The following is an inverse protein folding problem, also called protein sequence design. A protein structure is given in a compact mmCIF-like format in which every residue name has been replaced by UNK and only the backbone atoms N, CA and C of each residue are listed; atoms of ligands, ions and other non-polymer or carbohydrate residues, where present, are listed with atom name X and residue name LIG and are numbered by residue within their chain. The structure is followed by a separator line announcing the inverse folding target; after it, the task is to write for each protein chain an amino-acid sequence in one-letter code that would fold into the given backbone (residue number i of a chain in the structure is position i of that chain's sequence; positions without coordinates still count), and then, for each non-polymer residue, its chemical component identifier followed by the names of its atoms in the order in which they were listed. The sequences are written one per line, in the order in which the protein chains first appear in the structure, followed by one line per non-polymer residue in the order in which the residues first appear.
data_IF_247609859353
#
_entry.id   IF_247609859353
#
_cell.length_a   1.000
_cell.length_b   1.000
_cell.length_c   1.000
_cell.angle_alpha   90.00
_cell.angle_beta   90.00
_cell.angle_gamma   90.00
#
_symmetry.space_group_name_H-M   'P 1'
#
loop_
_entity.id
_entity.type
_entity.pdbx_description
1 polymer ?
#
# COMPACT_ATOMS: atom_id res chain seq x y z
N UNK A 1 76.02 -54.01 -25.41
CA UNK A 1 75.76 -52.60 -25.17
C UNK A 1 74.94 -51.72 -26.16
N UNK A 2 73.02 -51.96 -25.43
CA UNK A 2 72.22 -51.38 -26.26
C UNK A 2 71.77 -50.37 -26.03
N UNK A 3 72.29 -49.25 -26.60
CA UNK A 3 71.88 -48.07 -26.53
C UNK A 3 70.53 -47.49 -26.56
N UNK A 4 69.72 -47.19 -25.07
CA UNK A 4 68.27 -47.14 -25.77
C UNK A 4 68.15 -45.65 -26.23
N UNK A 5 67.32 -45.61 -27.15
CA UNK A 5 66.86 -44.04 -27.76
C UNK A 5 66.13 -43.28 -26.49
N UNK A 6 65.98 -41.81 -26.35
CA UNK A 6 65.68 -40.92 -26.06
C UNK A 6 63.89 -40.86 -26.22
N UNK A 7 63.25 -40.41 -25.28
CA UNK A 7 61.91 -39.97 -25.08
C UNK A 7 61.77 -38.61 -25.93
N UNK A 8 60.69 -38.75 -27.29
CA UNK A 8 60.27 -37.70 -27.35
C UNK A 8 59.27 -36.86 -26.51
N UNK A 9 59.72 -35.22 -27.18
CA UNK A 9 58.74 -34.37 -26.28
C UNK A 9 57.39 -34.28 -26.13
N UNK A 10 56.67 -33.91 -25.61
CA UNK A 10 55.10 -33.99 -25.22
C UNK A 10 55.24 -32.53 -25.93
N UNK A 11 54.37 -32.89 -27.10
CA UNK A 11 53.84 -31.70 -27.30
C UNK A 11 52.39 -31.40 -26.57
N UNK A 12 52.93 -29.94 -25.77
CA UNK A 12 51.10 -29.42 -24.81
C UNK A 12 50.93 -28.49 -25.46
N UNK A 13 49.60 -29.27 -26.05
CA UNK A 13 48.08 -28.29 -26.92
C UNK A 13 47.65 -27.62 -25.96
N UNK A 14 47.84 -26.40 -26.25
CA UNK A 14 47.63 -25.19 -25.78
C UNK A 14 46.11 -24.58 -26.00
N UNK A 15 44.76 -25.42 -25.23
CA UNK A 15 43.40 -25.33 -25.60
C UNK A 15 43.40 -23.51 -25.08
N UNK A 16 43.21 -22.93 -25.74
CA UNK A 16 42.44 -21.56 -25.67
C UNK A 16 40.86 -21.49 -25.37
N UNK A 17 40.64 -21.68 -24.36
CA UNK A 17 39.46 -21.37 -24.03
C UNK A 17 38.96 -19.89 -23.99
N UNK A 18 38.05 -19.51 -25.31
CA UNK A 18 37.25 -18.38 -25.38
C UNK A 18 36.57 -18.37 -23.87
N UNK A 19 36.68 -17.91 -23.15
CA UNK A 19 35.16 -17.00 -22.77
C UNK A 19 34.52 -15.92 -23.75
N UNK A 20 33.36 -16.24 -24.25
CA UNK A 20 32.27 -15.18 -24.27
C UNK A 20 32.10 -15.20 -23.27
N UNK A 21 31.81 -13.67 -22.86
CA UNK A 21 30.96 -13.24 -21.74
C UNK A 21 29.67 -13.16 -22.50
N UNK A 22 28.73 -13.08 -22.52
CA UNK A 22 27.56 -13.22 -22.90
C UNK A 22 26.85 -12.25 -21.60
N UNK A 23 27.08 -10.65 -21.80
CA UNK A 23 26.56 -9.89 -20.82
C UNK A 23 24.97 -9.96 -20.68
N UNK A 24 24.48 -10.46 -20.04
CA UNK A 24 23.22 -10.40 -19.74
C UNK A 24 22.91 -8.88 -18.82
N UNK A 25 22.12 -8.00 -19.77
CA UNK A 25 21.80 -6.72 -19.46
C UNK A 25 20.39 -6.71 -18.77
N UNK A 26 20.39 -7.24 -17.29
CA UNK A 26 19.11 -7.21 -16.68
C UNK A 26 18.79 -5.68 -16.48
N UNK A 27 17.67 -5.98 -17.90
CA UNK A 27 16.37 -4.80 -17.83
C UNK A 27 15.87 -4.45 -16.07
N UNK A 28 16.23 -3.94 -15.46
CA UNK A 28 15.73 -3.77 -13.91
C UNK A 28 14.32 -3.14 -13.86
N UNK A 29 13.96 -3.45 -14.43
CA UNK A 29 11.94 -3.01 -13.81
C UNK A 29 12.42 -2.74 -12.35
N UNK A 30 12.51 -1.51 -12.25
CA UNK A 30 12.44 -1.29 -10.57
C UNK A 30 10.99 -1.23 -10.60
N UNK A 31 9.95 -2.15 -9.67
CA UNK A 31 8.66 -1.71 -9.54
C UNK A 31 8.47 -0.43 -9.15
N UNK A 32 7.55 0.33 -9.62
CA UNK A 32 7.57 1.35 -9.38
C UNK A 32 6.60 0.84 -7.93
N UNK A 33 7.33 1.94 -6.63
CA UNK A 33 6.70 2.12 -5.57
C UNK A 33 4.96 2.32 -5.33
N UNK A 34 4.11 1.51 -5.34
CA UNK A 34 2.76 1.75 -5.81
C UNK A 34 2.80 2.87 -4.24
N UNK A 35 2.24 3.67 -4.42
CA UNK A 35 2.23 4.38 -3.09
C UNK A 35 1.36 4.09 -2.24
N UNK A 36 1.35 3.13 -1.16
CA UNK A 36 0.58 1.89 -0.44
C UNK A 36 -0.05 2.59 0.83
N UNK A 37 -0.30 4.12 0.80
CA UNK A 37 -0.97 4.25 1.25
C UNK A 37 -1.96 5.14 1.02
N UNK A 38 -2.24 5.32 -0.23
CA UNK A 38 -3.17 5.84 -0.74
C UNK A 38 -4.56 4.48 -1.68
N UNK A 39 -6.02 4.52 -1.41
CA UNK A 39 -6.71 4.02 -1.78
C UNK A 39 -7.61 4.48 -2.41
N UNK A 40 -7.95 3.76 -3.90
CA UNK A 40 -9.03 4.36 -4.73
C UNK A 40 -10.04 4.60 -4.22
N UNK A 41 -11.07 5.03 -4.19
CA UNK A 41 -12.33 5.51 -3.95
C UNK A 41 -13.45 3.94 -4.29
N UNK A 42 -13.30 3.34 -5.40
CA UNK A 42 -13.90 2.61 -6.15
C UNK A 42 -13.43 1.33 -5.15
N UNK A 43 -12.17 0.78 -4.57
CA UNK A 43 -11.25 0.02 -3.99
C UNK A 43 -12.21 0.21 -2.44
N UNK A 44 -11.47 1.19 -1.89
CA UNK A 44 -12.28 1.03 -0.23
C UNK A 44 -13.52 1.15 -0.47
N UNK A 45 -14.34 1.35 -1.74
CA UNK A 45 -16.17 1.18 -1.70
C UNK A 45 -16.21 -0.28 -1.21
N UNK A 46 -15.84 -1.05 -2.21
CA UNK A 46 -15.82 -2.54 -2.49
C UNK A 46 -15.19 -3.42 -1.51
N UNK A 47 -14.16 -2.73 -0.93
CA UNK A 47 -13.37 -3.39 0.55
C UNK A 47 -14.49 -3.22 1.85
N UNK A 48 -14.94 -1.90 1.90
CA UNK A 48 -15.57 -1.68 3.47
C UNK A 48 -16.79 -2.50 2.84
N UNK A 49 -17.78 -2.28 1.99
CA UNK A 49 -19.13 -2.97 1.69
C UNK A 49 -18.85 -4.47 1.92
N UNK A 50 -18.02 -5.23 1.00
CA UNK A 50 -17.62 -6.44 1.63
C UNK A 50 -17.43 -6.88 3.17
N UNK A 51 -17.16 -6.19 4.05
CA UNK A 51 -17.12 -6.23 5.34
C UNK A 51 -15.56 -6.85 5.52
N UNK A 52 -14.21 -6.45 4.51
CA UNK A 52 -13.03 -6.58 4.23
C UNK A 52 -12.02 -5.38 5.23
N UNK A 53 -12.74 -4.03 5.20
CA UNK A 53 -12.25 -2.81 5.77
C UNK A 53 -12.97 -2.50 6.65
N UNK A 54 -12.87 -1.63 7.70
CA UNK A 54 -13.11 -0.58 7.94
C UNK A 54 -12.65 0.75 7.79
N UNK A 55 -14.09 1.32 7.59
CA UNK A 55 -14.19 2.65 6.77
C UNK A 55 -14.44 3.33 8.26
N UNK A 56 -13.40 4.95 8.27
CA UNK A 56 -13.37 5.42 9.54
C UNK A 56 -13.39 6.78 8.47
N UNK A 57 -14.54 7.83 9.30
CA UNK A 57 -14.89 8.93 8.20
C UNK A 57 -14.66 9.85 9.48
N UNK A 58 -13.84 10.46 9.20
CA UNK A 58 -12.96 11.60 10.12
C UNK A 58 -13.10 12.63 9.92
N UNK A 59 -14.42 13.14 9.30
CA UNK A 59 -15.14 14.62 8.75
C UNK A 59 -16.17 14.88 10.23
N UNK A 60 -15.66 16.15 10.61
CA UNK A 60 -16.31 17.00 11.78
C UNK A 60 -17.86 16.63 11.56
N UNK A 61 -18.80 16.36 12.99
CA UNK A 61 -20.22 16.04 13.32
C UNK A 61 -20.76 17.40 12.25
N UNK A 62 -20.91 18.64 12.13
CA UNK A 62 -21.40 19.35 11.06
C UNK A 62 -21.06 18.59 9.66
N UNK A 63 -20.09 17.82 9.52
CA UNK A 63 -19.99 17.37 7.96
C UNK A 63 -20.63 15.93 7.90
N UNK A 64 -20.60 15.02 9.19
CA UNK A 64 -21.51 14.16 9.42
C UNK A 64 -22.96 14.05 9.01
N UNK A 65 -23.48 15.18 9.41
CA UNK A 65 -24.85 15.59 9.81
C UNK A 65 -25.58 15.55 8.19
N UNK A 66 -24.46 16.15 7.07
CA UNK A 66 -25.28 16.02 5.80
C UNK A 66 -25.05 14.99 5.13
N UNK A 67 -24.54 12.99 5.90
CA UNK A 67 -25.01 12.11 5.44
C UNK A 67 -23.40 11.76 5.19
N UNK A 68 -23.70 10.42 5.34
CA UNK A 68 -22.55 9.65 5.90
C UNK A 68 -22.07 8.40 4.94
N UNK A 69 -21.75 7.33 4.69
CA UNK A 69 -21.78 5.75 3.93
C UNK A 69 -22.01 5.25 5.12
N UNK A 70 -23.16 4.55 4.93
CA UNK A 70 -23.76 3.23 5.58
C UNK A 70 -22.84 2.24 6.31
N UNK A 71 -22.66 2.59 8.01
CA UNK A 71 -22.15 1.35 8.62
C UNK A 71 -20.83 2.37 8.55
N UNK A 72 -19.82 3.49 8.20
CA UNK A 72 -18.85 3.50 8.58
C UNK A 72 -18.51 4.66 10.01
N UNK A 73 -17.24 3.79 10.53
CA UNK A 73 -17.15 4.73 12.08
C UNK A 73 -17.25 6.22 11.89
N UNK A 74 -17.74 6.93 12.89
CA UNK A 74 -17.35 8.04 12.61
C UNK A 74 -16.70 8.50 13.77
N UNK A 75 -15.41 8.79 13.49
CA UNK A 75 -14.12 9.35 14.23
C UNK A 75 -13.78 10.78 14.19
N UNK A 76 -14.53 11.75 14.49
CA UNK A 76 -14.43 13.36 13.99
C UNK A 76 -12.38 13.62 14.57
N UNK A 77 -12.06 14.34 13.57
CA UNK A 77 -10.44 14.07 13.45
C UNK A 77 -9.96 14.90 14.98
N UNK A 78 -10.88 16.26 15.46
CA UNK A 78 -10.39 16.73 16.56
C UNK A 78 -10.73 15.57 17.79
N UNK A 79 -11.37 14.79 17.65
CA UNK A 79 -11.65 13.87 18.61
C UNK A 79 -10.46 12.70 18.84
N UNK A 80 -9.60 12.45 17.37
CA UNK A 80 -8.78 11.51 17.09
C UNK A 80 -7.90 11.01 18.11
N UNK A 81 -7.26 12.02 18.96
CA UNK A 81 -6.12 11.72 20.04
C UNK A 81 -6.72 10.94 20.91
N UNK A 82 -8.03 11.57 21.74
CA UNK A 82 -8.66 11.29 22.66
C UNK A 82 -9.05 9.62 22.24
N UNK A 83 -9.78 9.49 21.34
CA UNK A 83 -10.42 8.07 20.86
C UNK A 83 -9.52 7.04 20.16
N UNK A 84 -8.49 7.45 20.21
CA UNK A 84 -7.24 6.94 19.24
C UNK A 84 -7.54 5.20 19.68
N UNK A 85 -7.78 4.57 20.81
CA UNK A 85 -7.85 3.72 21.14
C UNK A 85 -9.00 2.76 20.47
N UNK A 86 -10.16 3.43 19.67
CA UNK A 86 -11.77 2.53 18.81
C UNK A 86 -10.96 2.67 16.95
N UNK A 87 -9.85 2.96 16.81
CA UNK A 87 -9.23 1.84 15.64
C UNK A 87 -8.80 0.75 15.87
N UNK A 88 -9.03 -0.04 15.01
CA UNK A 88 -8.35 -1.03 15.11
C UNK A 88 -6.83 -1.26 14.85
N UNK A 89 -6.29 -1.74 16.09
CA UNK A 89 -5.04 -2.05 16.45
C UNK A 89 -4.07 -3.73 15.54
N UNK A 90 -5.49 -4.37 15.31
CA UNK A 90 -4.95 -5.73 14.31
C UNK A 90 -4.23 -5.03 12.96
N UNK A 91 -2.96 -5.53 12.70
CA UNK A 91 -2.72 -5.41 11.17
C UNK A 91 -3.33 -5.87 10.39
N UNK A 92 -4.01 -7.24 10.78
CA UNK A 92 -4.61 -7.77 9.42
C UNK A 92 -5.87 -7.83 9.22
N UNK A 93 -6.49 -6.60 10.21
CA UNK A 93 -7.81 -6.09 9.84
C UNK A 93 -7.51 -4.15 8.81
N UNK A 94 -7.75 -4.40 7.64
CA UNK A 94 -7.56 -2.80 6.92
C UNK A 94 -8.32 -1.81 7.40
N UNK A 95 -8.15 -0.73 7.45
CA UNK A 95 -8.59 0.77 8.32
C UNK A 95 -8.50 1.51 7.18
N UNK A 96 -9.66 2.07 6.80
CA UNK A 96 -9.61 3.17 5.49
C UNK A 96 -10.04 4.38 6.32
N UNK A 97 -8.94 5.69 6.17
CA UNK A 97 -9.48 6.89 6.40
C UNK A 97 -10.16 7.82 5.26
N UNK A 98 -11.22 8.13 5.79
CA UNK A 98 -12.15 8.58 4.55
C UNK A 98 -12.62 10.46 5.29
N UNK A 99 -11.86 11.64 4.08
CA UNK A 99 -12.53 12.84 5.15
C UNK A 99 -13.22 13.30 3.64
N UNK A 100 -13.61 14.59 3.74
CA UNK A 100 -14.23 15.91 2.43
C UNK A 100 -13.39 15.14 1.36
N UNK A 101 -12.74 15.25 1.27
CA UNK A 101 -11.38 15.06 0.13
C UNK A 101 -10.55 13.92 -0.17
N UNK A 102 -9.26 14.35 0.27
CA UNK A 102 -8.46 13.28 1.22
C UNK A 102 -7.09 14.08 1.65
N UNK A 103 -7.51 15.63 1.85
CA UNK A 103 -6.43 16.59 2.35
C UNK A 103 -6.07 15.96 3.98
N UNK A 104 -6.99 16.09 4.66
CA UNK A 104 -7.46 15.64 6.32
C UNK A 104 -7.05 13.79 6.59
N UNK A 105 -7.83 13.21 5.44
CA UNK A 105 -7.12 11.64 5.93
C UNK A 105 -5.77 11.60 5.76
N UNK A 106 -5.25 11.92 4.91
CA UNK A 106 -3.42 11.98 4.20
C UNK A 106 -2.94 12.48 5.45
N UNK A 107 -2.91 13.54 6.42
CA UNK A 107 -2.07 14.14 7.25
C UNK A 107 -2.26 13.54 8.36
N UNK A 108 -3.64 13.25 8.38
CA UNK A 108 -4.04 12.26 9.62
C UNK A 108 -3.19 10.78 9.79
N UNK A 109 -3.13 10.36 8.65
CA UNK A 109 -2.05 8.68 8.37
C UNK A 109 -0.82 9.14 9.18
N UNK A 110 -0.32 10.41 8.45
CA UNK A 110 1.15 10.62 9.03
C UNK A 110 1.34 10.23 10.62
N UNK A 111 0.15 11.14 11.15
CA UNK A 111 -0.10 11.23 12.55
C UNK A 111 0.06 9.78 13.34
N UNK A 112 -0.72 8.94 12.22
CA UNK A 112 -0.96 7.52 12.86
C UNK A 112 0.43 6.76 12.79
N UNK A 113 0.94 6.81 11.59
CA UNK A 113 1.98 5.86 11.46
C UNK A 113 2.93 6.52 12.60
N UNK A 114 3.25 7.15 12.84
CA UNK A 114 3.80 7.98 14.43
C UNK A 114 3.92 7.22 15.20
N UNK A 115 2.80 6.96 15.60
CA UNK A 115 1.85 5.90 16.62
C UNK A 115 2.09 4.45 16.67
N UNK A 116 2.40 4.00 15.39
CA UNK A 116 2.33 2.29 15.28
C UNK A 116 1.59 2.21 13.99
N UNK A 117 0.27 2.65 13.76
CA UNK A 117 -0.84 2.11 12.97
C UNK A 117 -0.50 1.92 11.40
N UNK A 118 0.55 1.03 11.19
CA UNK A 118 1.11 0.75 9.85
C UNK A 118 0.40 0.45 8.66
N UNK A 119 -0.69 -0.38 9.03
CA UNK A 119 -1.79 -1.13 8.54
C UNK A 119 -2.93 0.00 7.66
N UNK A 120 -3.13 1.30 8.50
CA UNK A 120 -3.96 2.35 8.27
C UNK A 120 -3.63 3.28 6.68
N UNK A 121 -4.60 3.37 5.76
CA UNK A 121 -4.52 3.73 4.59
C UNK A 121 -5.27 5.08 4.13
N UNK A 122 -5.19 5.52 3.32
CA UNK A 122 -6.47 7.10 3.26
C UNK A 122 -6.78 6.78 1.47
N UNK A 123 -8.41 7.17 1.91
CA UNK A 123 -9.25 7.16 0.13
C UNK A 123 -8.91 7.95 -0.04
N UNK A 124 -8.63 8.24 -1.19
CA UNK A 124 -8.63 9.58 -2.42
C UNK A 124 -9.90 9.95 -2.74
N UNK A 125 -10.20 11.16 -3.34
CA UNK A 125 -11.45 11.83 -3.58
C UNK A 125 -12.26 12.04 -2.41
N UNK A 126 -12.37 11.26 -1.46
CA UNK A 126 -13.12 11.71 -0.34
C UNK A 126 -14.60 11.07 -0.37
N UNK A 127 -15.65 11.99 0.53
CA UNK A 127 -17.25 12.20 0.89
C UNK A 127 -17.85 13.03 -0.09
N UNK A 128 -16.77 13.95 -0.42
CA UNK A 128 -17.49 14.91 -1.19
C UNK A 128 -17.45 14.18 -3.01
N UNK A 129 -16.57 13.39 -3.24
CA UNK A 129 -16.37 12.54 -4.80
C UNK A 129 -17.55 11.18 -4.37
N UNK A 130 -17.86 10.87 -3.25
CA UNK A 130 -18.90 9.78 -3.25
C UNK A 130 -20.15 10.10 -3.04
N UNK A 131 -20.35 11.45 -2.83
CA UNK A 131 -21.62 12.14 -3.53
C UNK A 131 -22.04 12.62 -4.22
N UNK A 132 -20.80 13.32 -5.29
CA UNK A 132 -20.97 13.41 -6.83
C UNK A 132 -20.87 12.09 -7.62
N UNK A 133 -20.80 11.01 -6.98
CA UNK A 133 -20.83 9.59 -8.05
C UNK A 133 -22.83 9.02 -7.37
N UNK A 134 -23.07 10.39 -6.36
CA UNK A 134 -24.73 9.42 -6.04
C UNK A 134 -24.68 8.32 -5.20
N UNK A 135 -23.24 7.81 -4.63
CA UNK A 135 -23.25 6.95 -4.47
C UNK A 135 -24.26 6.42 -2.77
N UNK A 136 -24.52 5.64 -2.41
CA UNK A 136 -25.61 5.91 -0.80
C UNK A 136 -25.75 6.62 0.17
N UNK A 137 -25.73 7.64 0.69
CA UNK A 137 -25.50 7.95 2.24
C UNK A 137 -26.47 7.77 3.12
N UNK A 138 -26.45 7.69 4.50
CA UNK A 138 -27.31 8.01 5.75
C UNK A 138 -26.96 9.10 6.53
N UNK A 139 -28.26 9.39 7.02
CA UNK A 139 -27.72 10.47 8.09
C UNK A 139 -27.38 9.61 9.37
N UNK A 140 -26.62 10.16 10.47
CA UNK A 140 -25.96 9.56 11.51
C UNK A 140 -27.07 9.10 12.55
N UNK A 141 -26.65 7.83 13.21
CA UNK A 141 -28.01 7.38 13.68
C UNK A 141 -29.00 7.20 13.30
N UNK A 142 -29.42 6.84 11.90
CA UNK A 142 -30.24 5.97 11.78
C UNK A 142 -30.44 4.86 11.15
#
# INVERSE_FOLDING_TARGET
MKKSPPPLPLRRRTVTLALLATGLAAAGCSPAVADTDVVSLDTARAEFEAGRAVLIDIREPAEHATGVAAGAQLLPMRQLGARLGEIPQDPAQPVLLICNTQNRSKATLQALRERGYGHVRYVSGGMSEWARRGWPMVKPGT
#
